data_IF_043296695719
#
_entry.id   IF_043296695719
#
_cell.length_a   1.000
_cell.length_b   1.000
_cell.length_c   1.000
_cell.angle_alpha   90.00
_cell.angle_beta   90.00
_cell.angle_gamma   90.00
#
_symmetry.space_group_name_H-M   'P 1'
#
loop_
_entity.id
_entity.type
_entity.pdbx_description
1 polymer ?
#
# COMPACT_ATOMS: atom_id res chain seq x y z
N UNK A 1 5.45 -15.15 -10.25
CA UNK A 1 5.15 -15.05 -9.88
C UNK A 1 4.11 -14.94 -9.25
N UNK A 2 3.94 -15.62 -8.91
CA UNK A 2 3.35 -15.59 -8.88
C UNK A 2 3.38 -15.99 -7.91
N UNK A 3 3.22 -16.04 -7.57
CA UNK A 3 3.08 -16.32 -6.59
C UNK A 3 1.85 -16.91 -6.39
N UNK A 4 1.69 -17.34 -6.23
CA UNK A 4 0.68 -18.35 -5.69
C UNK A 4 0.90 -19.34 -4.77
N UNK A 5 1.79 -18.72 -3.62
CA UNK A 5 1.88 -19.69 -2.74
C UNK A 5 0.56 -19.02 -1.64
N UNK A 6 -0.63 -18.67 -1.91
CA UNK A 6 -1.30 -18.36 -1.15
C UNK A 6 -1.85 -19.72 -0.57
N UNK A 7 -2.82 -19.38 0.85
CA UNK A 7 -3.86 -20.94 1.11
C UNK A 7 -4.78 -20.90 0.13
N UNK A 8 -5.63 -19.90 0.18
CA UNK A 8 -6.40 -19.67 -1.07
C UNK A 8 -5.94 -19.40 -2.35
N UNK A 9 -5.89 -20.14 -3.52
CA UNK A 9 -5.85 -20.04 -4.37
C UNK A 9 -6.06 -18.53 -5.41
N UNK A 10 -7.52 -18.23 -5.19
CA UNK A 10 -8.13 -17.59 -5.90
C UNK A 10 -8.11 -16.19 -5.57
N UNK A 11 -7.91 -16.54 -4.35
CA UNK A 11 -7.69 -15.27 -3.35
C UNK A 11 -6.04 -14.61 -4.05
N UNK A 12 -5.12 -15.14 -3.69
CA UNK A 12 -4.10 -15.65 -4.13
C UNK A 12 -3.80 -14.83 -5.56
N UNK A 13 -5.01 -15.44 -6.83
CA UNK A 13 -4.21 -14.34 -8.03
C UNK A 13 -4.82 -13.30 -7.95
N UNK A 14 -6.07 -13.02 -7.32
CA UNK A 14 -6.65 -11.72 -6.99
C UNK A 14 -5.79 -10.48 -6.86
N UNK A 15 -5.01 -11.31 -5.47
CA UNK A 15 -4.04 -10.36 -5.40
C UNK A 15 -2.49 -9.79 -6.09
N UNK A 16 -2.59 -11.04 -6.66
CA UNK A 16 -1.20 -10.94 -7.45
C UNK A 16 -1.62 -10.13 -8.89
N UNK A 17 -2.57 -9.45 -9.00
CA UNK A 17 -3.43 -9.09 -10.06
C UNK A 17 -3.53 -7.64 -9.96
N UNK A 18 -3.70 -7.15 -8.44
CA UNK A 18 -3.60 -6.10 -7.97
C UNK A 18 -2.43 -5.47 -8.18
N UNK A 19 -2.46 -3.48 -8.59
CA UNK A 19 -1.29 -2.89 -8.04
C UNK A 19 -0.85 -2.66 -6.89
N UNK A 20 0.24 -2.99 -6.97
CA UNK A 20 1.37 -2.33 -5.59
C UNK A 20 2.05 -1.54 -5.67
N UNK A 21 1.91 -0.46 -4.75
CA UNK A 21 3.25 0.32 -4.56
C UNK A 21 3.81 0.02 -3.14
N UNK A 22 4.94 0.42 -3.29
CA UNK A 22 5.88 0.59 -2.23
C UNK A 22 5.69 1.98 -1.54
N UNK A 23 5.41 1.99 -0.21
CA UNK A 23 4.74 3.06 0.75
C UNK A 23 6.41 4.12 -0.02
N UNK A 24 7.71 3.56 0.12
CA UNK A 24 8.68 4.50 0.11
C UNK A 24 8.96 5.10 -0.77
N UNK A 25 8.26 4.72 -1.80
CA UNK A 25 7.95 5.21 -2.94
C UNK A 25 7.44 6.60 -3.07
N UNK A 26 6.09 6.37 -2.22
CA UNK A 26 5.09 7.05 -2.34
C UNK A 26 5.93 8.36 -1.36
N UNK A 27 6.08 7.95 -0.43
CA UNK A 27 6.58 9.26 0.55
C UNK A 27 8.25 9.73 -0.04
N UNK A 28 8.71 9.29 -1.23
CA UNK A 28 10.08 9.91 -1.18
C UNK A 28 10.92 9.81 -0.19
N UNK A 29 10.81 8.50 0.46
CA UNK A 29 12.09 8.34 1.11
C UNK A 29 11.88 8.79 2.56
N UNK A 30 10.66 9.47 2.79
CA UNK A 30 10.34 9.72 4.13
C UNK A 30 9.50 9.05 4.75
N UNK A 31 8.66 9.74 5.79
CA UNK A 31 7.54 8.97 6.29
C UNK A 31 6.12 9.64 6.37
N UNK A 32 6.04 10.30 5.39
CA UNK A 32 5.05 11.30 5.02
C UNK A 32 4.92 11.35 3.62
N UNK A 33 3.18 11.06 3.38
CA UNK A 33 2.64 11.29 1.51
C UNK A 33 1.31 12.05 1.54
N UNK A 34 0.93 12.55 1.12
CA UNK A 34 -0.58 12.76 0.51
C UNK A 34 -0.82 11.59 -0.32
N UNK A 35 -2.00 11.39 -0.03
CA UNK A 35 -2.85 10.80 -1.18
C UNK A 35 -4.27 11.11 -1.78
N UNK A 36 -4.47 11.10 -2.93
CA UNK A 36 -5.72 11.92 -3.19
C UNK A 36 -6.40 10.87 -4.18
N UNK A 37 -7.96 11.36 -3.06
CA UNK A 37 -9.04 10.58 -3.86
C UNK A 37 -10.15 11.45 -4.67
N UNK A 38 -10.36 11.49 -5.30
CA UNK A 38 -11.55 12.63 -5.98
C UNK A 38 -10.56 13.83 -5.27
N UNK A 39 -11.74 14.76 -4.30
CA UNK A 39 -11.41 16.39 -3.88
C UNK A 39 -10.84 15.81 -2.74
N UNK A 40 -10.49 14.44 -2.40
CA UNK A 40 -9.84 14.41 -0.48
C UNK A 40 -8.94 14.27 -1.02
N UNK A 41 -7.96 14.82 0.54
CA UNK A 41 -6.85 14.70 0.54
C UNK A 41 -6.45 13.65 1.45
N UNK A 42 -5.74 12.26 1.47
CA UNK A 42 -5.31 11.83 3.04
C UNK A 42 -3.96 11.61 3.47
N UNK A 43 -3.78 11.77 4.66
CA UNK A 43 -2.04 11.49 5.23
C UNK A 43 -1.31 10.07 5.25
N UNK A 44 -0.35 9.42 4.13
CA UNK A 44 -0.27 8.06 4.46
C UNK A 44 1.06 8.21 5.51
N UNK A 45 1.46 7.60 6.87
CA UNK A 45 2.27 7.49 7.26
C UNK A 45 2.81 6.19 7.50
N UNK A 46 4.19 6.05 7.83
CA UNK A 46 4.75 5.39 7.61
C UNK A 46 5.15 4.95 9.17
N UNK A 47 4.87 4.49 10.11
CA UNK A 47 5.16 4.01 11.47
C UNK A 47 6.79 3.26 12.08
N UNK A 48 7.03 4.14 13.17
CA UNK A 48 8.66 3.51 13.52
C UNK A 48 8.29 2.14 13.45
N UNK A 49 7.01 1.29 13.60
CA UNK A 49 7.37 -0.24 13.87
C UNK A 49 6.70 -0.49 12.44
N UNK A 50 7.05 0.34 11.28
CA UNK A 50 6.69 -0.47 10.21
C UNK A 50 5.80 -0.49 9.51
N UNK A 51 4.64 0.15 10.10
CA UNK A 51 2.99 -0.16 9.28
C UNK A 51 2.80 1.34 9.16
N UNK A 52 1.70 1.54 8.30
CA UNK A 52 0.85 2.23 7.86
C UNK A 52 0.15 2.54 8.53
N UNK A 53 -0.55 3.76 8.52
CA UNK A 53 -1.73 4.74 8.93
C UNK A 53 -1.98 5.76 7.76
N UNK A 54 -3.16 5.74 7.10
CA UNK A 54 -3.78 6.55 6.51
C UNK A 54 -4.93 7.24 7.17
N UNK A 55 -4.82 8.44 7.42
CA UNK A 55 -5.45 9.80 7.66
C UNK A 55 -6.57 10.66 6.94
N UNK A 56 -7.28 11.36 7.10
CA UNK A 56 -7.88 12.20 6.80
C UNK A 56 -7.99 13.67 7.99
#
# INVERSE_FOLDING_TARGET
MMNVQNPNPSQSYAVSMLPAHKAEDLTKGGNLAHIELGDQLYTLRITRAGKLILTK
#
